data_IF_526000111760
#
_entry.id   IF_526000111760
#
_cell.length_a   1.000
_cell.length_b   1.000
_cell.length_c   1.000
_cell.angle_alpha   90.00
_cell.angle_beta   90.00
_cell.angle_gamma   90.00
#
_symmetry.space_group_name_H-M   'P 1'
#
loop_
_entity.id
_entity.type
_entity.pdbx_description
1 polymer ?
#
# COMPACT_ATOMS: atom_id res chain seq x y z
N UNK A 1 18.70 23.61 -15.20
CA UNK A 1 18.50 22.92 -15.24
C UNK A 1 19.32 21.43 -14.25
N UNK A 2 18.18 20.76 -13.68
CA UNK A 2 18.81 19.92 -12.79
C UNK A 2 19.49 19.05 -12.61
N UNK A 3 20.45 18.74 -11.84
CA UNK A 3 21.78 18.15 -12.05
C UNK A 3 21.56 16.17 -11.64
N UNK A 4 20.48 15.57 -11.78
CA UNK A 4 19.98 14.57 -11.55
C UNK A 4 19.22 13.85 -12.23
N UNK A 5 18.56 14.66 -13.27
CA UNK A 5 17.53 14.23 -14.50
C UNK A 5 17.85 12.95 -15.66
N UNK A 6 19.10 12.70 -15.77
CA UNK A 6 19.49 11.67 -16.50
C UNK A 6 19.92 10.67 -16.15
N UNK A 7 19.34 10.05 -14.57
CA UNK A 7 19.44 8.42 -14.39
C UNK A 7 17.71 7.88 -14.71
N UNK A 8 17.03 8.79 -14.44
CA UNK A 8 15.39 7.67 -14.51
C UNK A 8 15.64 7.66 -16.31
N UNK A 9 15.19 8.20 -17.13
CA UNK A 9 15.58 8.25 -18.59
C UNK A 9 15.65 6.99 -19.14
N UNK A 10 16.44 6.21 -18.80
CA UNK A 10 17.56 5.18 -19.30
C UNK A 10 16.44 3.86 -18.75
N UNK A 11 15.80 4.27 -17.51
CA UNK A 11 14.97 2.94 -16.50
C UNK A 11 13.40 3.26 -17.32
N UNK A 12 13.03 3.91 -17.86
CA UNK A 12 11.37 4.10 -18.18
C UNK A 12 11.66 3.86 -19.55
N UNK A 13 10.91 2.49 -19.84
CA UNK A 13 10.79 1.67 -21.51
C UNK A 13 9.50 1.51 -22.23
N UNK A 14 8.22 2.51 -21.01
CA UNK A 14 7.02 2.37 -21.73
C UNK A 14 6.28 3.47 -20.63
N UNK A 15 5.26 4.12 -20.86
CA UNK A 15 4.21 5.13 -20.38
C UNK A 15 3.06 4.62 -20.54
N UNK A 16 2.51 4.01 -20.26
CA UNK A 16 0.82 3.38 -19.71
C UNK A 16 -0.13 4.53 -19.62
N UNK A 17 -0.85 4.38 -20.71
CA UNK A 17 -1.97 5.79 -20.37
C UNK A 17 -2.79 4.96 -19.91
N UNK A 18 -3.94 4.94 -18.79
CA UNK A 18 -4.88 4.28 -18.04
C UNK A 18 -6.15 5.46 -18.19
N UNK A 19 -7.45 4.70 -18.71
CA UNK A 19 -8.52 5.45 -18.20
C UNK A 19 -9.68 5.06 -17.44
N UNK A 20 -9.47 5.58 -16.21
CA UNK A 20 -10.27 4.75 -15.43
C UNK A 20 -12.32 5.37 -15.18
N UNK A 21 -13.16 5.05 -14.91
CA UNK A 21 -14.56 5.33 -14.75
C UNK A 21 -14.68 5.16 -13.18
N UNK A 22 -14.98 6.08 -12.62
CA UNK A 22 -15.57 5.45 -11.18
C UNK A 22 -16.65 6.10 -10.72
N UNK A 23 -17.83 5.42 -10.34
CA UNK A 23 -18.64 6.00 -9.78
C UNK A 23 -18.48 6.27 -8.44
N UNK A 24 -18.90 7.64 -7.70
CA UNK A 24 -19.20 8.29 -7.02
C UNK A 24 -20.19 8.38 -6.48
N UNK A 25 -20.48 7.66 -5.06
CA UNK A 25 -22.64 8.09 -4.20
C UNK A 25 -21.61 9.91 -3.73
N UNK A 26 -22.68 10.86 -4.45
CA UNK A 26 -22.33 12.06 -3.67
C UNK A 26 -23.79 11.89 -2.65
N UNK A 27 -23.52 12.11 -1.45
CA UNK A 27 -23.92 11.76 -0.58
C UNK A 27 -25.28 13.37 -0.08
N UNK A 28 -24.71 14.23 -0.59
CA UNK A 28 -25.28 15.79 -0.36
C UNK A 28 -26.54 15.66 -1.82
N UNK A 29 -27.02 15.43 -2.80
CA UNK A 29 -27.50 14.85 -3.81
C UNK A 29 -28.21 13.59 -3.64
N UNK A 30 -27.46 12.81 -3.17
CA UNK A 30 -28.52 10.92 -3.01
C UNK A 30 -28.17 10.69 -4.58
N UNK A 31 -26.87 10.81 -5.31
CA UNK A 31 -27.05 10.26 -6.54
C UNK A 31 -25.48 9.77 -6.63
N UNK A 32 -25.42 9.08 -8.00
CA UNK A 32 -24.60 8.53 -8.37
C UNK A 32 -23.98 9.46 -9.38
N UNK A 33 -22.59 9.98 -9.01
CA UNK A 33 -21.63 11.06 -10.47
C UNK A 33 -20.66 9.88 -10.73
N UNK A 34 -20.90 9.71 -11.85
CA UNK A 34 -20.03 9.21 -13.04
C UNK A 34 -18.36 9.83 -12.64
N UNK A 35 -17.33 9.72 -12.82
CA UNK A 35 -15.85 10.58 -12.69
C UNK A 35 -14.81 9.73 -13.74
N UNK A 36 -14.66 10.50 -14.30
CA UNK A 36 -13.25 10.04 -14.98
C UNK A 36 -12.30 10.74 -14.94
N UNK A 37 -11.39 10.27 -14.74
CA UNK A 37 -9.81 9.98 -14.18
C UNK A 37 -8.59 9.61 -15.40
N UNK A 38 -8.11 10.45 -15.90
CA UNK A 38 -6.81 9.68 -16.49
C UNK A 38 -5.45 9.46 -15.95
N UNK A 39 -5.22 8.36 -15.65
CA UNK A 39 -3.52 8.25 -15.01
C UNK A 39 -2.30 7.50 -15.83
N UNK A 40 -1.19 8.00 -15.64
CA UNK A 40 -0.11 7.60 -16.25
C UNK A 40 0.65 6.88 -15.28
N UNK A 41 1.20 5.69 -15.40
CA UNK A 41 2.11 4.96 -15.46
C UNK A 41 3.77 4.82 -16.24
N UNK A 42 4.58 4.57 -15.57
CA UNK A 42 5.57 4.68 -16.02
C UNK A 42 6.38 3.04 -15.85
N UNK A 43 6.70 2.37 -17.02
CA UNK A 43 7.06 0.69 -16.68
C UNK A 43 8.60 1.04 -17.17
N UNK A 44 9.32 -0.43 -16.86
CA UNK A 44 11.02 -0.52 -17.32
C UNK A 44 10.54 -1.39 -18.33
N UNK A 45 9.59 -2.20 -18.54
CA UNK A 45 9.07 -2.85 -19.78
C UNK A 45 7.90 -3.23 -20.38
N UNK A 46 8.46 -3.18 -21.77
CA UNK A 46 6.98 -3.14 -22.38
C UNK A 46 6.38 -4.47 -22.22
N UNK A 47 5.01 -4.37 -21.87
CA UNK A 47 4.07 -5.46 -22.11
C UNK A 47 2.68 -5.17 -22.81
N UNK A 48 2.00 -6.29 -23.36
CA UNK A 48 0.24 -6.07 -23.53
C UNK A 48 -0.31 -5.17 -22.69
N UNK A 49 -1.46 -4.53 -23.25
CA UNK A 49 -2.25 -3.56 -22.70
C UNK A 49 -2.83 -4.13 -21.65
N UNK A 50 -3.36 -5.63 -21.99
CA UNK A 50 -3.73 -7.15 -21.17
C UNK A 50 -3.13 -6.78 -20.27
N UNK A 51 -2.40 -7.19 -19.80
CA UNK A 51 -1.05 -7.74 -18.73
C UNK A 51 -0.93 -6.59 -17.24
N UNK A 52 -0.94 -4.77 -18.62
CA UNK A 52 -1.01 -4.07 -17.91
C UNK A 52 -2.04 -3.40 -16.88
N UNK A 53 -2.91 -3.79 -17.62
CA UNK A 53 -4.57 -3.61 -16.84
C UNK A 53 -4.12 -4.67 -15.29
N UNK A 54 -4.40 -5.90 -15.93
CA UNK A 54 -4.18 -6.78 -14.88
C UNK A 54 -3.07 -6.36 -13.81
N UNK A 55 -1.99 -6.07 -13.97
CA UNK A 55 -0.70 -5.90 -12.69
C UNK A 55 -1.32 -4.29 -12.35
N UNK A 56 -2.14 -3.18 -13.14
CA UNK A 56 -2.48 -2.34 -12.14
C UNK A 56 -3.94 -2.41 -11.62
N UNK A 57 -4.59 -3.38 -11.78
CA UNK A 57 -5.60 -3.73 -10.69
C UNK A 57 -5.39 -4.79 -9.56
N UNK A 58 -4.46 -5.34 -9.70
CA UNK A 58 -4.08 -5.87 -8.96
C UNK A 58 -3.19 -5.40 -8.05
N UNK A 59 -2.51 -3.86 -8.17
CA UNK A 59 -1.69 -3.07 -7.64
C UNK A 59 -2.90 -2.16 -6.74
N UNK A 60 -4.44 -1.59 -7.21
CA UNK A 60 -5.48 -1.20 -6.39
C UNK A 60 -6.34 -2.11 -5.79
N UNK A 61 -5.97 -3.62 -5.77
CA UNK A 61 -6.37 -4.11 -4.63
C UNK A 61 -5.62 -4.52 -3.63
N UNK A 62 -4.53 -4.29 -3.86
CA UNK A 62 -3.23 -4.46 -2.64
C UNK A 62 -3.56 -3.11 -1.94
N UNK A 63 -3.14 -1.92 -2.46
CA UNK A 63 -3.30 -0.34 -2.06
C UNK A 63 -4.98 -0.55 -1.75
N UNK A 64 -5.96 -0.66 -1.58
CA UNK A 64 -6.94 -0.56 -1.05
C UNK A 64 -7.61 -1.59 0.21
N UNK A 65 -6.69 -2.87 0.05
CA UNK A 65 -6.76 -3.56 1.00
C UNK A 65 -6.16 -3.23 2.10
N UNK A 66 -4.77 -1.82 2.11
CA UNK A 66 -3.96 -1.34 2.85
C UNK A 66 -4.73 0.02 3.70
N UNK A 67 -5.26 0.92 2.87
CA UNK A 67 -5.97 1.83 3.04
C UNK A 67 -6.86 2.15 4.32
N UNK A 68 -7.94 1.44 4.63
CA UNK A 68 -8.63 0.91 5.30
C UNK A 68 -7.56 1.12 6.60
N UNK A 69 -6.69 0.24 6.83
CA UNK A 69 -6.02 -0.76 7.94
C UNK A 69 -5.02 0.62 8.40
N UNK A 70 -4.46 1.29 7.18
CA UNK A 70 -3.26 2.58 7.91
C UNK A 70 -4.30 3.52 8.09
N UNK A 71 -5.50 4.11 7.38
CA UNK A 71 -5.99 5.46 7.96
C UNK A 71 -6.54 5.73 9.20
N UNK A 72 -7.06 4.35 9.54
CA UNK A 72 -8.47 4.25 10.60
C UNK A 72 -7.25 3.68 11.61
N UNK A 73 -7.07 1.93 11.54
CA UNK A 73 -6.59 1.13 12.05
C UNK A 73 -5.38 1.22 12.87
N UNK A 74 -4.05 2.06 12.21
CA UNK A 74 -2.94 2.75 12.37
C UNK A 74 -2.76 4.02 12.31
N UNK A 75 -4.03 4.05 12.58
CA UNK A 75 -4.13 6.33 12.99
C UNK A 75 -3.41 6.67 12.05
N UNK A 76 -3.15 6.63 11.05
CA UNK A 76 -2.50 7.42 9.92
C UNK A 76 -2.61 8.84 9.74
N UNK A 77 -3.95 9.12 9.59
CA UNK A 77 -4.52 10.13 9.29
C UNK A 77 -4.93 11.28 10.21
N UNK A 78 -4.79 10.38 11.99
CA UNK A 78 -4.63 11.17 13.31
C UNK A 78 -3.53 11.26 13.57
N UNK A 79 -2.76 11.01 12.93
CA UNK A 79 -1.01 10.84 13.19
C UNK A 79 -0.39 12.39 13.24
N UNK A 80 0.01 13.46 14.75
CA UNK A 80 0.34 14.58 14.48
C UNK A 80 1.75 14.52 14.19
N UNK A 81 2.85 13.59 13.92
CA UNK A 81 4.09 13.35 14.01
C UNK A 81 4.42 14.44 12.80
N UNK A 82 5.12 15.25 12.64
CA UNK A 82 5.81 16.05 11.62
C UNK A 82 7.32 15.97 11.25
N UNK A 83 7.59 15.40 12.25
CA UNK A 83 9.24 15.24 11.73
C UNK A 83 9.25 13.20 11.79
N UNK A 84 9.90 13.48 10.36
CA UNK A 84 10.50 12.42 9.88
C UNK A 84 9.27 11.34 9.72
N UNK A 85 7.83 11.86 9.14
CA UNK A 85 7.01 10.95 8.86
C UNK A 85 6.83 9.88 7.78
N UNK A 86 8.15 9.53 6.79
CA UNK A 86 8.34 8.69 6.19
C UNK A 86 9.10 7.51 6.74
N UNK A 87 9.57 7.86 8.37
CA UNK A 87 10.09 6.75 8.72
C UNK A 87 8.42 6.14 10.02
N UNK A 88 7.84 6.65 10.22
CA UNK A 88 6.82 5.95 10.67
C UNK A 88 5.50 5.15 9.85
N UNK A 89 5.56 6.02 8.28
CA UNK A 89 4.78 5.32 7.44
C UNK A 89 5.44 3.48 7.40
N UNK A 90 7.06 3.86 7.15
CA UNK A 90 7.54 2.23 7.27
C UNK A 90 7.65 1.53 8.29
N UNK A 91 7.45 1.66 9.26
CA UNK A 91 6.76 1.43 10.46
C UNK A 91 6.12 0.50 10.70
N UNK A 92 4.75 1.48 10.40
CA UNK A 92 3.12 1.02 9.77
C UNK A 92 3.40 0.10 9.23
N UNK A 93 4.15 -0.15 7.59
CA UNK A 93 4.05 -1.23 7.09
C UNK A 93 4.31 -2.38 7.60
N UNK A 94 5.73 -2.22 8.28
CA UNK A 94 6.51 -3.30 8.72
C UNK A 94 5.45 -4.07 9.43
N UNK A 95 4.73 -3.29 10.66
CA UNK A 95 3.91 -3.98 11.13
C UNK A 95 2.55 -4.89 10.81
N UNK A 96 2.35 -3.87 9.76
CA UNK A 96 1.06 -4.81 8.66
C UNK A 96 1.26 -5.94 8.45
N UNK A 97 3.09 -6.02 7.76
CA UNK A 97 3.34 -7.07 6.86
C UNK A 97 3.62 -8.13 8.14
N UNK A 98 4.34 -7.67 8.91
CA UNK A 98 4.34 -9.20 10.29
C UNK A 98 2.62 -9.86 10.33
N UNK A 99 1.61 -8.72 11.00
CA UNK A 99 0.53 -9.31 11.10
C UNK A 99 -0.25 -10.21 9.95
N UNK A 100 -0.44 -9.68 9.09
CA UNK A 100 -0.37 -10.70 7.43
C UNK A 100 0.56 -11.98 7.32
N UNK A 101 1.67 -11.80 7.25
CA UNK A 101 2.64 -12.88 7.45
C UNK A 101 1.66 -13.72 8.19
N UNK A 102 1.58 -13.61 9.27
CA UNK A 102 0.84 -14.96 10.67
C UNK A 102 -0.30 -15.19 10.14
N UNK A 103 -1.16 -14.32 9.04
CA UNK A 103 -2.53 -14.99 9.05
C UNK A 103 -3.71 -13.90 9.62
N UNK A 104 -3.02 -12.92 10.31
CA UNK A 104 -3.84 -12.23 11.46
C UNK A 104 -5.02 -11.57 10.50
N UNK A 105 -6.18 -11.40 10.32
CA UNK A 105 -7.40 -10.96 9.41
C UNK A 105 -7.70 -9.59 10.48
N UNK A 106 -7.74 -9.80 11.99
CA UNK A 106 -8.29 -8.74 12.84
C UNK A 106 -7.14 -7.94 13.26
N UNK A 107 -6.94 -7.07 12.31
CA UNK A 107 -5.80 -6.29 12.57
C UNK A 107 -6.02 -5.03 13.93
N UNK A 108 -7.01 -4.89 14.06
CA UNK A 108 -7.93 -4.00 15.32
C UNK A 108 -7.37 -4.43 16.58
N UNK A 109 -7.87 -5.65 16.53
CA UNK A 109 -7.57 -6.73 18.08
C UNK A 109 -6.47 -7.07 18.06
N UNK A 110 -5.45 -7.09 17.20
CA UNK A 110 -4.30 -7.92 17.39
C UNK A 110 -3.45 -6.23 18.04
N UNK A 111 -3.34 -5.51 17.05
CA UNK A 111 -2.85 -4.20 17.97
C UNK A 111 -3.30 -4.09 19.18
N UNK A 112 -4.52 -3.97 19.53
CA UNK A 112 -4.83 -3.96 21.12
C UNK A 112 -4.27 -4.91 21.97
N UNK A 113 -4.38 -6.60 21.51
CA UNK A 113 -3.70 -7.38 22.48
C UNK A 113 -2.32 -6.78 23.02
N UNK A 114 -1.42 -6.87 21.16
CA UNK A 114 0.11 -6.22 21.22
C UNK A 114 0.87 -5.29 22.19
N UNK A 115 -0.56 -4.29 22.25
CA UNK A 115 0.19 -2.90 23.55
C UNK A 115 -0.43 -3.53 24.76
N UNK A 116 -0.87 -4.57 25.09
CA UNK A 116 -1.46 -4.68 26.32
C UNK A 116 -0.48 -5.49 26.71
N UNK A 117 0.65 -6.27 26.33
CA UNK A 117 1.73 -7.44 26.13
C UNK A 117 2.33 -7.56 25.06
N UNK A 118 3.60 -7.02 25.30
CA UNK A 118 4.88 -6.86 24.43
C UNK A 118 5.61 -8.31 24.17
N UNK A 119 5.64 -8.78 24.76
CA UNK A 119 6.05 -10.38 24.38
C UNK A 119 5.34 -11.13 23.11
N UNK A 120 4.40 -10.93 23.16
CA UNK A 120 3.32 -11.18 21.77
C UNK A 120 3.81 -10.72 20.94
N UNK A 121 4.59 -9.69 20.74
CA UNK A 121 5.08 -8.54 19.46
C UNK A 121 5.98 -9.55 19.12
N UNK A 122 7.05 -9.84 19.80
CA UNK A 122 8.32 -10.26 20.10
C UNK A 122 7.53 -12.02 19.40
N UNK A 123 6.96 -12.66 19.81
CA UNK A 123 6.67 -13.61 19.68
C UNK A 123 6.27 -14.32 17.99
N UNK A 124 5.33 -12.65 17.70
CA UNK A 124 4.97 -13.05 15.92
C UNK A 124 6.08 -12.77 15.18
N UNK A 125 7.19 -11.81 15.83
CA UNK A 125 8.61 -11.31 14.70
C UNK A 125 9.80 -12.49 15.12
N UNK A 126 9.36 -13.64 15.93
CA UNK A 126 10.40 -14.70 16.12
C UNK A 126 10.30 -15.90 15.18
N UNK A 127 8.46 -15.74 14.83
CA UNK A 127 7.75 -16.68 13.92
C UNK A 127 8.60 -16.01 11.88
N UNK A 128 8.97 -15.07 12.26
CA UNK A 128 10.22 -14.77 10.95
C UNK A 128 10.98 -15.27 10.60
N UNK A 129 11.60 -15.94 11.48
CA UNK A 129 12.97 -16.60 11.31
C UNK A 129 13.30 -18.55 10.81
N UNK A 130 11.85 -18.78 10.59
CA UNK A 130 12.17 -20.28 9.55
C UNK A 130 12.12 -20.18 8.16
N UNK A 131 13.30 -19.17 8.13
CA UNK A 131 13.99 -19.39 6.55
C UNK A 131 15.80 -18.61 6.75
N UNK A 132 16.26 -19.51 7.41
CA UNK A 132 17.55 -19.66 7.90
C UNK A 132 17.82 -20.99 7.35
N UNK A 133 17.74 -22.31 6.58
CA UNK A 133 18.16 -22.93 5.69
C UNK A 133 17.42 -23.62 4.51
N UNK A 134 17.76 -23.09 3.44
CA UNK A 134 17.62 -23.44 2.30
C UNK A 134 19.07 -23.73 1.27
N UNK A 135 19.78 -25.04 1.65
CA UNK A 135 20.73 -25.30 0.86
C UNK A 135 20.74 -24.71 -0.53
#
# INVERSE_FOLDING_TARGET
MFPGSKIWLNRIVAIVRVYRHTDCFDTKTGAWKERTETVYYAASHLRSAEVFAQLIRNHWGIENSNHYVYDVTLKEDASRIRNSPGIFARLRSFSLNILRKNNITNVSEALYDNALCFDRLLTQGNRMKLFSNCH
#
